data_IF_600296664338
#
_entry.id   IF_600296664338
#
_cell.length_a   1.000
_cell.length_b   1.000
_cell.length_c   1.000
_cell.angle_alpha   90.00
_cell.angle_beta   90.00
_cell.angle_gamma   90.00
#
_symmetry.space_group_name_H-M   'P 1'
#
loop_
_entity.id
_entity.type
_entity.pdbx_description
1 polymer ?
#
# COMPACT_ATOMS: atom_id res chain seq x y z
N UNK A 1 18.16 11.68 -6.85
CA UNK A 1 17.45 10.41 -7.25
C UNK A 1 17.27 9.99 -8.26
N UNK A 2 17.41 8.31 -9.31
CA UNK A 2 17.38 7.43 -10.27
C UNK A 2 15.83 7.32 -10.36
N UNK A 3 15.11 8.04 -11.57
CA UNK A 3 13.27 8.12 -11.19
C UNK A 3 13.17 6.40 -11.40
N UNK A 4 11.74 6.10 -10.57
CA UNK A 4 11.63 4.70 -10.56
C UNK A 4 11.32 4.30 -12.26
N UNK A 5 11.74 3.19 -12.06
CA UNK A 5 10.95 2.36 -13.28
C UNK A 5 9.10 2.07 -12.62
N UNK A 6 8.30 2.89 -13.95
CA UNK A 6 6.87 2.24 -13.93
C UNK A 6 7.01 0.97 -13.77
N UNK A 7 6.49 0.45 -12.29
CA UNK A 7 5.52 -1.10 -12.23
C UNK A 7 4.49 -1.11 -11.91
N UNK A 8 4.00 -1.99 -12.85
CA UNK A 8 2.51 -2.80 -12.59
C UNK A 8 1.96 -3.29 -11.96
N UNK A 9 1.41 -3.01 -11.09
CA UNK A 9 1.54 -4.03 -9.15
C UNK A 9 -0.19 -4.53 -9.91
N UNK A 10 0.24 -6.05 -9.96
CA UNK A 10 -1.19 -6.81 -10.38
C UNK A 10 -1.72 -7.37 -8.79
N UNK A 11 -3.22 -7.03 -8.43
CA UNK A 11 -3.43 -7.53 -7.52
C UNK A 11 -4.42 -8.66 -7.94
N UNK A 12 -4.41 -9.86 -6.71
CA UNK A 12 -5.61 -10.74 -6.53
C UNK A 12 -6.55 -9.72 -5.79
N UNK A 13 -8.33 -10.56 -6.03
CA UNK A 13 -8.87 -10.11 -5.64
C UNK A 13 -8.83 -9.56 -4.05
N UNK A 14 -8.14 -10.07 -3.13
CA UNK A 14 -8.17 -10.08 -1.56
C UNK A 14 -7.16 -9.14 -1.40
N UNK A 15 -5.72 -9.27 -2.03
CA UNK A 15 -4.79 -7.88 -2.19
C UNK A 15 -5.70 -6.50 -2.48
N UNK A 16 -6.51 -6.16 -3.16
CA UNK A 16 -7.44 -5.32 -3.78
C UNK A 16 -8.18 -5.18 -2.56
N UNK A 17 -9.05 -5.70 -2.21
CA UNK A 17 -9.85 -5.15 -1.24
C UNK A 17 -9.64 -5.01 0.15
N UNK A 18 -8.27 -5.27 0.64
CA UNK A 18 -6.97 -4.82 1.56
C UNK A 18 -6.56 -3.67 1.08
N UNK A 19 -6.18 -3.28 0.08
CA UNK A 19 -5.02 -1.98 -0.77
C UNK A 19 -6.25 -0.93 -0.93
N UNK A 20 -7.17 -1.56 -1.11
CA UNK A 20 -8.62 -0.30 -1.26
C UNK A 20 -9.28 0.39 0.01
N UNK A 21 -9.75 -0.73 1.11
CA UNK A 21 -9.87 0.01 1.91
C UNK A 21 -8.86 0.77 3.17
N UNK A 22 -7.66 0.39 2.54
CA UNK A 22 -6.42 1.22 3.32
C UNK A 22 -6.59 2.81 2.59
N UNK A 23 -6.88 2.62 1.49
CA UNK A 23 -6.70 3.95 0.29
C UNK A 23 -7.82 4.82 0.68
N UNK A 24 -9.04 3.78 1.05
CA UNK A 24 -10.51 5.24 1.31
C UNK A 24 -9.88 5.15 2.97
N UNK A 25 -9.33 5.16 3.66
CA UNK A 25 -8.78 5.59 5.53
C UNK A 25 -7.75 6.57 5.31
N UNK A 26 -7.01 6.46 3.92
CA UNK A 26 -6.13 7.28 3.67
C UNK A 26 -6.57 9.04 3.12
N UNK A 27 -7.31 8.63 1.89
CA UNK A 27 -8.27 9.52 1.29
C UNK A 27 -8.92 10.58 2.24
N UNK A 28 -9.57 9.96 3.37
CA UNK A 28 -10.55 10.88 4.19
C UNK A 28 -9.30 11.68 5.26
N UNK A 29 -8.59 12.35 4.90
CA UNK A 29 -7.22 13.03 5.62
C UNK A 29 -6.32 12.04 6.80
N UNK A 30 -6.59 11.04 6.46
CA UNK A 30 -5.32 9.89 6.98
C UNK A 30 -3.68 10.36 6.35
N UNK A 31 -3.75 10.39 5.23
CA UNK A 31 -2.48 10.63 4.46
C UNK A 31 -1.62 12.28 5.26
N UNK A 32 -2.52 13.40 5.15
CA UNK A 32 -2.10 14.21 5.45
C UNK A 32 -1.54 14.65 6.83
N UNK A 33 -2.22 13.87 7.89
CA UNK A 33 -2.13 13.72 9.63
C UNK A 33 -0.19 12.63 9.46
N UNK A 34 -0.57 11.69 8.60
CA UNK A 34 0.70 10.66 9.01
C UNK A 34 1.74 11.14 8.66
N UNK A 35 1.65 11.97 7.51
CA UNK A 35 3.05 13.39 7.14
C UNK A 35 3.10 14.44 7.32
N UNK A 36 2.15 15.31 8.41
CA UNK A 36 2.59 16.32 8.51
C UNK A 36 3.53 17.54 8.87
N UNK A 37 4.05 16.33 9.29
CA UNK A 37 5.99 16.78 9.75
C UNK A 37 6.72 16.69 8.77
N UNK A 38 6.34 15.35 7.70
CA UNK A 38 7.50 15.46 6.87
C UNK A 38 7.81 15.94 5.30
N UNK A 39 8.54 16.91 5.93
CA UNK A 39 9.17 17.79 4.46
C UNK A 39 9.28 17.08 3.29
N UNK A 40 10.20 15.62 3.54
CA UNK A 40 10.65 14.75 2.51
C UNK A 40 9.63 14.07 1.50
N UNK A 41 8.30 13.63 2.39
CA UNK A 41 6.81 12.93 1.72
C UNK A 41 6.47 14.45 0.33
N UNK A 42 6.11 14.18 -0.95
CA UNK A 42 4.72 14.81 -1.66
C UNK A 42 3.86 14.18 -0.95
N UNK A 43 3.38 14.75 -0.24
CA UNK A 43 1.95 14.62 0.73
C UNK A 43 1.08 14.54 -0.95
N UNK A 44 1.20 15.36 -1.91
CA UNK A 44 0.09 15.73 -3.13
C UNK A 44 0.16 14.62 -4.31
N UNK A 45 1.49 14.14 -4.02
CA UNK A 45 1.81 13.22 -5.54
C UNK A 45 0.69 11.64 -4.49
N UNK A 46 0.98 12.00 -2.86
CA UNK A 46 0.69 10.84 -2.18
C UNK A 46 -1.14 10.47 -2.43
N UNK A 47 -1.45 11.97 -2.31
CA UNK A 47 -3.00 11.87 -2.44
C UNK A 47 -3.71 11.06 -3.89
N UNK A 48 -2.74 12.01 -5.02
CA UNK A 48 -3.01 11.83 -6.56
C UNK A 48 -2.65 10.60 -6.51
N UNK A 49 -1.79 9.49 -6.26
CA UNK A 49 -2.20 8.04 -6.39
C UNK A 49 -2.89 7.25 -5.47
N UNK A 50 -3.41 7.87 -4.26
CA UNK A 50 -4.47 6.85 -3.35
C UNK A 50 -5.67 7.11 -4.27
N UNK A 51 -6.63 8.82 -5.36
CA UNK A 51 -7.14 8.93 -5.87
C UNK A 51 -7.31 7.83 -7.30
N UNK A 52 -6.02 7.85 -7.70
CA UNK A 52 -6.05 7.29 -9.11
C UNK A 52 -6.25 5.78 -9.08
N UNK A 53 -5.85 5.77 -7.39
CA UNK A 53 -5.63 3.85 -6.88
C UNK A 53 -7.68 2.98 -6.76
N UNK A 54 -7.99 4.35 -6.15
CA UNK A 54 -9.39 3.94 -5.70
C UNK A 54 -9.96 4.22 -6.90
N UNK A 55 -10.43 4.87 -7.33
CA UNK A 55 -10.77 5.06 -9.29
C UNK A 55 -10.60 3.82 -9.98
N UNK A 56 -9.63 3.25 -10.14
CA UNK A 56 -8.97 2.19 -10.81
C UNK A 56 -9.72 0.68 -10.13
N UNK A 57 -10.06 1.02 -8.68
CA UNK A 57 -10.92 0.19 -8.27
C UNK A 57 -12.37 -0.38 -8.24
N UNK A 58 -12.76 1.29 -7.93
CA UNK A 58 -14.21 0.91 -8.27
C UNK A 58 -14.47 0.98 -10.05
N UNK A 59 -13.10 1.15 -10.41
CA UNK A 59 -14.19 0.41 -12.24
C UNK A 59 -13.77 -0.64 -12.71
N UNK A 60 -13.21 -1.44 -11.28
CA UNK A 60 -13.39 -3.16 -11.41
C UNK A 60 -11.70 -3.56 -12.00
N UNK A 61 -11.14 -2.62 -11.83
CA UNK A 61 -9.41 -2.76 -12.12
C UNK A 61 -8.96 -3.50 -10.65
N UNK A 62 -7.76 -4.38 -11.29
CA UNK A 62 -6.86 -4.97 -10.06
C UNK A 62 -5.50 -4.46 -10.54
N UNK A 63 -4.70 -3.83 -11.25
CA UNK A 63 -3.18 -3.48 -11.58
C UNK A 63 -3.10 -1.70 -11.09
N UNK A 64 -2.09 -1.59 -10.44
CA UNK A 64 -1.74 -0.13 -10.04
C UNK A 64 -0.52 0.23 -11.01
N UNK A 65 -0.46 1.30 -11.25
CA UNK A 65 0.86 1.36 -11.65
C UNK A 65 1.63 2.49 -10.40
N UNK A 66 2.58 2.10 -10.10
CA UNK A 66 3.64 2.26 -8.75
C UNK A 66 4.84 3.28 -9.69
N UNK A 67 4.63 4.26 -9.60
CA UNK A 67 5.98 5.21 -11.00
C UNK A 67 6.31 6.29 -9.82
N UNK A 68 6.01 6.19 -8.73
CA UNK A 68 6.65 7.61 -8.14
C UNK A 68 6.91 7.22 -6.60
N UNK A 69 7.81 7.59 -5.65
CA UNK A 69 8.70 7.41 -4.76
C UNK A 69 7.37 7.72 -3.56
N UNK A 70 6.32 8.55 -3.60
CA UNK A 70 4.92 8.61 -2.81
C UNK A 70 4.35 7.79 -3.15
N UNK A 71 4.14 7.00 -4.13
CA UNK A 71 3.02 5.64 -4.81
C UNK A 71 3.25 4.11 -4.09
N UNK A 72 5.19 4.46 -3.76
CA UNK A 72 5.70 3.30 -2.87
C UNK A 72 5.54 3.31 -1.32
N UNK A 73 5.62 4.36 -0.94
CA UNK A 73 5.64 5.20 0.41
C UNK A 73 3.73 5.26 1.06
N UNK A 74 3.34 5.66 -0.08
CA UNK A 74 1.47 5.42 0.21
C UNK A 74 1.44 3.87 0.72
N UNK A 75 1.92 2.89 -0.50
CA UNK A 75 1.71 1.34 -0.46
C UNK A 75 2.28 0.66 0.85
N UNK A 76 3.62 1.27 1.15
CA UNK A 76 4.10 1.01 2.22
C UNK A 76 3.71 1.47 3.53
N UNK A 77 3.03 2.48 3.72
CA UNK A 77 2.11 2.36 4.96
C UNK A 77 0.63 1.80 4.77
N UNK A 78 0.01 1.58 3.76
CA UNK A 78 -0.98 0.43 3.80
C UNK A 78 -0.84 -0.76 4.14
N UNK A 79 0.47 -1.08 4.49
CA UNK A 79 1.09 -2.31 4.76
C UNK A 79 1.82 -2.27 6.52
N UNK A 80 2.32 -0.56 6.38
CA UNK A 80 2.72 -0.88 8.30
C UNK A 80 1.80 -0.33 9.54
N UNK A 81 0.98 0.08 8.66
CA UNK A 81 -0.41 0.04 9.75
C UNK A 81 -0.88 -0.79 10.40
N UNK A 82 0.00 -1.83 9.87
CA UNK A 82 -0.60 -3.52 10.90
C UNK A 82 -0.38 -2.63 12.24
N UNK A 83 -0.23 -2.01 13.33
CA UNK A 83 -0.81 -1.32 13.92
C UNK A 83 -2.50 -1.58 14.42
N UNK A 84 -3.34 -1.32 13.39
CA UNK A 84 -4.23 -2.64 13.41
C UNK A 84 -4.58 -4.01 13.20
N UNK A 85 -3.28 -4.40 13.66
CA UNK A 85 -3.62 -5.66 14.79
C UNK A 85 -4.19 -5.64 15.91
N UNK A 86 -4.15 -4.81 16.44
CA UNK A 86 -4.95 -4.12 17.45
C UNK A 86 -6.58 -4.02 17.00
N UNK A 87 -7.26 -3.85 16.72
CA UNK A 87 -8.26 -3.88 16.43
C UNK A 87 -8.85 -5.85 16.03
N UNK A 88 -7.84 -6.25 15.43
CA UNK A 88 -8.41 -8.05 15.32
C UNK A 88 -7.49 -8.08 16.80
N UNK A 89 -7.03 -7.56 18.04
CA UNK A 89 -7.27 -7.70 19.37
C UNK A 89 -8.30 -7.89 20.06
N UNK A 90 -9.93 -7.27 19.87
CA UNK A 90 -10.72 -7.34 20.43
C UNK A 90 -11.37 -9.01 20.77
N UNK A 91 -10.57 -9.49 21.13
CA UNK A 91 -11.16 -11.08 21.34
C UNK A 91 -11.60 -11.97 20.36
N UNK A 92 -11.56 -11.57 18.64
CA UNK A 92 -12.17 -12.52 18.17
C UNK A 92 -11.00 -13.66 17.68
N UNK A 93 -11.68 -14.49 17.80
CA UNK A 93 -10.47 -16.00 18.02
C UNK A 93 -10.92 -16.90 16.36
N UNK A 94 -11.39 -15.98 15.61
CA UNK A 94 -11.97 -16.19 14.30
C UNK A 94 -10.54 -16.93 13.10
N UNK A 95 -10.83 -18.09 12.78
CA UNK A 95 -9.81 -19.14 11.69
C UNK A 95 -10.03 -17.82 10.22
N UNK A 96 -10.34 -17.16 9.94
CA UNK A 96 -10.86 -16.21 9.09
C UNK A 96 -9.86 -15.05 9.26
N UNK A 97 -9.27 -14.53 10.57
CA UNK A 97 -8.24 -13.05 10.94
C UNK A 97 -6.74 -13.86 10.96
N UNK A 98 -6.40 -15.56 11.38
CA UNK A 98 -4.97 -16.06 10.90
C UNK A 98 -4.78 -16.13 9.12
N UNK A 99 -5.73 -15.92 8.80
CA UNK A 99 -5.61 -16.50 7.28
C UNK A 99 -5.38 -14.70 6.27
N UNK A 100 -5.82 -13.88 6.86
CA UNK A 100 -6.04 -12.44 6.27
C UNK A 100 -4.54 -12.17 6.98
N UNK A 101 -4.00 -12.29 8.11
CA UNK A 101 -2.98 -11.84 8.77
C UNK A 101 -1.37 -12.84 7.87
N UNK A 102 -2.07 -13.93 7.38
CA UNK A 102 -1.00 -14.54 7.09
C UNK A 102 -0.61 -14.11 4.93
N UNK A 103 -1.70 -13.80 4.14
CA UNK A 103 -2.19 -13.13 3.19
C UNK A 103 -1.54 -11.53 3.11
N UNK A 104 -1.96 -11.18 4.03
CA UNK A 104 -1.23 -9.87 4.44
C UNK A 104 0.50 -9.80 4.24
N UNK A 105 0.94 -10.72 5.14
CA UNK A 105 2.70 -10.95 5.66
C UNK A 105 3.38 -11.46 4.30
N UNK A 106 2.61 -12.23 3.42
CA UNK A 106 2.56 -12.66 2.12
C UNK A 106 2.90 -11.53 0.71
N UNK A 107 2.21 -10.71 1.28
CA UNK A 107 1.69 -9.69 0.26
C UNK A 107 2.91 -8.54 0.29
N UNK A 108 3.54 -8.44 1.75
CA UNK A 108 3.98 -7.14 2.37
C UNK A 108 5.22 -7.30 1.74
N UNK A 109 5.64 -9.47 1.54
CA UNK A 109 6.62 -9.82 1.33
C UNK A 109 6.88 -9.53 -0.21
N UNK A 110 5.56 -9.99 -0.62
CA UNK A 110 5.66 -9.53 -2.25
C UNK A 110 6.19 -8.38 -2.79
N UNK A 111 5.68 -7.25 -2.07
CA UNK A 111 6.21 -6.10 -2.11
C UNK A 111 7.80 -5.84 -1.88
N UNK A 112 8.02 -6.01 -0.92
CA UNK A 112 9.23 -5.64 -0.63
C UNK A 112 10.03 -6.90 -1.80
N UNK A 113 9.86 -7.62 -1.92
CA UNK A 113 11.06 -8.69 -3.22
C UNK A 113 10.92 -7.86 -4.47
N UNK A 114 9.29 -7.18 -4.46
CA UNK A 114 9.26 -6.26 -5.97
C UNK A 114 10.12 -4.89 -6.29
N UNK A 115 10.09 -4.44 -5.04
CA UNK A 115 10.87 -3.21 -4.50
C UNK A 115 12.13 -3.30 -4.66
N UNK A 116 12.93 -4.71 -3.66
CA UNK A 116 14.22 -5.21 -2.89
C UNK A 116 14.74 -5.99 -4.47
N UNK A 117 14.23 -6.06 -5.72
CA UNK A 117 14.74 -6.73 -6.71
C UNK A 117 14.84 -5.50 -7.45
N UNK A 118 14.13 -4.69 -7.35
CA UNK A 118 14.48 -3.44 -8.75
C UNK A 118 15.65 -2.66 -7.81
N UNK A 119 15.59 -2.29 -6.61
CA UNK A 119 16.69 -1.70 -5.80
C UNK A 119 18.27 -2.78 -5.73
N UNK A 120 18.32 -3.81 -5.34
CA UNK A 120 19.63 -4.70 -5.45
C UNK A 120 19.95 -4.78 -7.59
N UNK A 121 19.66 -3.95 -8.44
CA UNK A 121 19.54 -4.08 -9.74
C UNK A 121 20.14 -2.77 -9.58
N UNK A 122 19.50 -1.83 -8.99
CA UNK A 122 20.09 -0.35 -9.09
C UNK A 122 21.18 0.11 -8.37
N UNK A 123 22.22 -0.85 -7.50
CA UNK A 123 23.10 -1.12 -7.00
C UNK A 123 24.58 -1.87 -7.12
N UNK A 124 23.95 -2.37 -8.81
CA UNK A 124 24.86 -3.44 -9.44
C UNK A 124 25.53 -3.14 -10.50
#
# INVERSE_FOLDING_TARGET
MKPLLPVELKLTPTEKSILEHRLDALQDGGLEDIYEDDDTFDVKAGLAFVDGALDTFRAGGKALMVDTPAAVEVIVECLEGSTWCGCLTGNVKSPDMRSAKRKMKAFARRLEALFNCEIAEMTS
#
